data_IF_147144806265
#
_entry.id   IF_147144806265
#
_cell.length_a   1.000
_cell.length_b   1.000
_cell.length_c   1.000
_cell.angle_alpha   90.00
_cell.angle_beta   90.00
_cell.angle_gamma   90.00
#
_symmetry.space_group_name_H-M   'P 1'
#
loop_
_entity.id
_entity.type
_entity.pdbx_description
1 polymer ?
#
# COMPACT_ATOMS: atom_id res chain seq x y z
N UNK A 1 -19.44 5.22 6.47
CA UNK A 1 -19.92 6.11 5.39
C UNK A 1 -18.57 7.40 5.97
N UNK A 2 -17.74 7.67 4.71
CA UNK A 2 -16.49 8.02 4.88
C UNK A 2 -16.36 9.89 5.36
N UNK A 3 -15.50 10.15 6.63
CA UNK A 3 -15.73 11.80 6.92
C UNK A 3 -15.53 12.56 6.09
N UNK A 4 -14.94 12.35 4.74
CA UNK A 4 -14.95 13.54 3.77
C UNK A 4 -16.33 13.59 3.07
N UNK A 5 -17.20 13.02 3.42
CA UNK A 5 -18.53 12.82 2.18
C UNK A 5 -19.45 13.96 3.54
N UNK A 6 -19.49 14.15 4.35
CA UNK A 6 -19.96 14.79 5.86
C UNK A 6 -19.67 15.83 5.45
N UNK A 7 -18.14 16.18 5.99
CA UNK A 7 -17.78 17.89 5.89
C UNK A 7 -18.44 18.66 4.39
N UNK A 8 -17.88 17.37 3.10
CA UNK A 8 -18.75 18.16 1.88
C UNK A 8 -19.99 18.46 1.67
N UNK A 9 -21.09 17.84 2.12
CA UNK A 9 -22.15 17.77 2.38
C UNK A 9 -22.81 19.25 2.81
N UNK A 10 -22.11 19.70 4.44
CA UNK A 10 -22.17 20.16 4.72
C UNK A 10 -22.09 21.79 4.03
N UNK A 11 -20.99 22.13 3.79
CA UNK A 11 -20.51 22.95 2.66
C UNK A 11 -21.65 23.44 1.32
N UNK A 12 -21.92 22.08 0.84
CA UNK A 12 -22.98 22.28 -0.32
C UNK A 12 -24.20 22.77 0.52
N UNK A 13 -25.07 22.68 1.95
CA UNK A 13 -26.13 23.02 2.16
C UNK A 13 -25.63 24.39 2.53
N UNK A 14 -24.70 25.30 2.86
CA UNK A 14 -24.34 26.63 3.00
C UNK A 14 -24.35 27.14 1.99
N UNK A 15 -23.65 26.54 0.67
CA UNK A 15 -23.84 27.26 -0.53
C UNK A 15 -25.08 27.65 -0.94
N UNK A 16 -25.91 26.26 -1.10
CA UNK A 16 -27.28 26.20 -1.54
C UNK A 16 -28.37 26.82 -0.36
N UNK A 17 -27.54 28.19 0.64
CA UNK A 17 -28.64 28.59 1.43
C UNK A 17 -29.51 27.59 2.73
N UNK A 18 -29.39 26.42 2.72
CA UNK A 18 -29.97 25.84 3.35
C UNK A 18 -30.28 25.74 4.73
N UNK A 19 -29.01 26.19 5.10
CA UNK A 19 -28.61 26.85 6.34
C UNK A 19 -27.92 27.61 6.49
N UNK A 20 -27.55 28.66 7.63
CA UNK A 20 -27.04 30.06 7.76
C UNK A 20 -25.07 29.30 7.66
N UNK A 21 -24.46 30.09 7.99
CA UNK A 21 -22.90 30.10 7.94
C UNK A 21 -23.06 29.65 9.55
N UNK A 22 -23.59 30.61 10.08
CA UNK A 22 -23.01 30.02 11.81
C UNK A 22 -23.87 28.59 12.06
N UNK A 23 -24.25 28.07 11.68
CA UNK A 23 -25.31 27.00 11.75
C UNK A 23 -24.02 25.77 11.28
N UNK A 24 -23.72 26.21 10.25
CA UNK A 24 -23.01 25.54 9.32
C UNK A 24 -21.77 25.07 9.87
N UNK A 25 -21.01 26.24 10.56
CA UNK A 25 -20.02 26.01 11.29
C UNK A 25 -19.90 25.32 12.89
N UNK A 26 -21.45 25.25 13.44
CA UNK A 26 -21.74 24.49 14.48
C UNK A 26 -21.64 22.66 13.90
N UNK A 27 -21.90 22.65 12.87
CA UNK A 27 -21.89 20.84 12.58
C UNK A 27 -20.62 20.38 11.79
N UNK A 28 -19.79 21.18 11.28
CA UNK A 28 -18.26 21.06 10.96
C UNK A 28 -17.36 21.35 12.33
N UNK A 29 -17.88 21.78 13.45
CA UNK A 29 -16.69 21.64 14.57
C UNK A 29 -17.52 20.19 14.77
N UNK A 30 -18.71 20.45 15.51
CA UNK A 30 -19.52 18.64 15.96
C UNK A 30 -18.72 17.51 15.51
N UNK A 31 -18.48 17.41 13.75
CA UNK A 31 -18.12 16.62 12.98
C UNK A 31 -16.19 16.53 13.49
N UNK A 32 -15.76 17.60 13.82
CA UNK A 32 -14.33 17.46 14.27
C UNK A 32 -14.34 16.99 15.49
N UNK A 33 -15.06 17.14 16.55
CA UNK A 33 -15.60 16.85 17.90
C UNK A 33 -15.40 15.39 18.12
N UNK A 34 -16.39 14.60 16.99
CA UNK A 34 -17.12 13.35 17.05
C UNK A 34 -16.08 12.45 16.54
N UNK A 35 -14.76 13.06 15.75
CA UNK A 35 -13.38 12.28 16.02
C UNK A 35 -12.24 12.24 16.52
N UNK A 36 -12.46 13.34 17.53
CA UNK A 36 -11.51 13.20 18.61
C UNK A 36 -11.64 12.60 19.63
N UNK A 37 -13.03 11.89 19.89
CA UNK A 37 -13.34 10.76 21.08
C UNK A 37 -13.20 9.28 20.71
N UNK A 38 -12.98 9.36 19.48
CA UNK A 38 -12.02 7.42 18.15
C UNK A 38 -11.05 7.49 19.09
N UNK A 39 -10.01 8.65 19.06
CA UNK A 39 -8.75 8.78 19.04
C UNK A 39 -8.16 8.71 21.22
N UNK A 40 -6.96 7.60 21.44
CA UNK A 40 -7.11 8.03 22.79
C UNK A 40 -7.66 8.03 24.04
N UNK A 41 -7.88 6.47 24.81
CA UNK A 41 -7.95 5.84 26.08
C UNK A 41 -6.52 5.05 26.02
N UNK A 42 -5.75 5.54 27.00
CA UNK A 42 -5.07 4.83 27.88
C UNK A 42 -4.78 6.11 29.05
N UNK A 43 -4.37 5.84 30.24
CA UNK A 43 -5.12 5.82 31.89
C UNK A 43 -3.75 7.01 32.34
N UNK A 44 -4.88 7.72 32.99
CA UNK A 44 -4.08 9.32 34.17
C UNK A 44 -3.10 8.52 34.19
N UNK A 45 -2.18 9.17 34.95
CA UNK A 45 -0.79 9.45 35.91
C UNK A 45 -0.77 10.83 36.17
N UNK A 46 -0.65 10.56 37.61
CA UNK A 46 -0.52 12.10 38.49
C UNK A 46 1.01 12.64 38.55
N UNK A 47 0.81 13.86 38.79
CA UNK A 47 1.98 14.77 38.27
C UNK A 47 3.57 14.50 39.79
N UNK A 48 4.24 14.22 39.01
CA UNK A 48 5.52 14.16 39.25
C UNK A 48 6.47 15.14 39.34
N UNK A 49 6.79 15.91 39.97
CA UNK A 49 7.94 17.45 39.94
C UNK A 49 9.15 17.08 39.16
N UNK A 50 9.33 18.25 38.97
CA UNK A 50 10.79 18.21 37.90
C UNK A 50 11.45 18.80 38.89
N UNK A 51 13.05 18.60 38.64
CA UNK A 51 13.71 19.20 38.88
C UNK A 51 15.15 19.63 37.58
N UNK A 52 15.00 20.82 36.83
CA UNK A 52 16.30 21.23 36.07
C UNK A 52 16.98 20.37 35.32
N UNK A 53 16.89 20.78 33.90
CA UNK A 53 17.96 21.31 32.83
C UNK A 53 19.23 20.61 33.54
N UNK A 54 20.03 19.36 32.85
CA UNK A 54 21.40 18.93 32.43
C UNK A 54 21.75 19.59 30.97
N UNK A 55 22.76 21.09 30.63
CA UNK A 55 22.89 20.73 29.83
C UNK A 55 24.49 19.84 29.56
N UNK A 56 24.50 19.31 28.22
CA UNK A 56 25.96 18.58 27.77
C UNK A 56 26.50 19.25 26.22
N UNK A 57 27.38 19.11 25.94
CA UNK A 57 27.93 19.76 25.65
C UNK A 57 28.15 19.89 23.95
N UNK A 58 27.72 20.75 22.83
CA UNK A 58 28.14 20.99 21.53
C UNK A 58 29.64 21.14 21.14
N UNK A 59 30.17 19.66 20.89
CA UNK A 59 31.72 19.54 20.41
C UNK A 59 31.65 20.25 19.16
N UNK A 60 32.25 21.14 18.60
CA UNK A 60 32.44 21.92 17.25
C UNK A 60 33.34 20.84 16.52
N UNK A 61 33.43 20.60 15.69
CA UNK A 61 34.19 20.78 14.46
C UNK A 61 33.43 21.08 13.31
N UNK A 62 33.92 22.66 13.36
CA UNK A 62 33.22 23.09 12.07
C UNK A 62 33.89 22.85 10.61
N UNK A 63 33.29 22.47 10.11
CA UNK A 63 33.77 22.35 8.53
C UNK A 63 33.78 23.88 8.22
N UNK A 64 34.73 23.91 7.40
CA UNK A 64 35.33 25.22 6.57
C UNK A 64 34.04 25.12 5.46
N UNK A 65 32.56 25.72 5.20
CA UNK A 65 32.09 26.02 4.57
C UNK A 65 33.05 27.79 3.55
N UNK A 66 33.86 26.87 2.80
CA UNK A 66 34.00 28.10 1.73
C UNK A 66 33.07 28.09 0.68
N UNK A 67 31.80 29.05 1.36
CA UNK A 67 31.07 29.29 0.12
C UNK A 67 31.81 30.00 -0.64
N UNK A 68 31.60 29.91 -2.17
CA UNK A 68 32.11 30.66 -3.34
C UNK A 68 31.67 31.97 -2.50
N UNK A 69 32.78 32.60 -2.79
CA UNK A 69 31.58 34.20 -2.54
C UNK A 69 30.56 34.55 -3.46
N UNK A 70 29.01 34.52 -2.88
CA UNK A 70 27.89 34.76 -3.20
C UNK A 70 28.30 36.14 -3.94
N UNK A 71 27.94 36.00 -5.35
CA UNK A 71 27.82 37.33 -6.56
C UNK A 71 26.91 37.94 -5.90
N UNK A 72 26.88 39.20 -6.10
CA UNK A 72 25.97 40.08 -5.72
C UNK A 72 24.53 39.97 -6.56
N UNK A 73 23.31 39.42 -5.38
CA UNK A 73 22.24 39.51 -5.72
C UNK A 73 21.32 40.74 -6.86
N UNK A 74 21.13 40.23 -8.03
CA UNK A 74 20.69 41.32 -9.29
C UNK A 74 19.70 41.88 -8.48
N UNK A 75 19.72 43.30 -9.11
CA UNK A 75 18.91 44.48 -8.12
C UNK A 75 17.53 45.20 -9.00
N UNK A 76 17.33 44.56 -9.94
CA UNK A 76 16.87 44.78 -11.66
C UNK A 76 16.47 43.31 -12.57
N UNK A 77 15.05 43.68 -13.17
CA UNK A 77 14.59 42.42 -13.65
C UNK A 77 15.68 42.66 -14.89
N UNK A 78 16.36 43.39 -15.51
CA UNK A 78 17.21 43.28 -16.47
C UNK A 78 18.66 42.79 -16.04
N UNK A 79 19.17 43.05 -14.69
CA UNK A 79 20.19 42.62 -14.04
C UNK A 79 20.33 41.04 -14.01
N UNK A 80 19.18 40.22 -13.67
CA UNK A 80 18.66 39.30 -13.38
C UNK A 80 18.46 38.24 -14.43
N UNK A 81 18.19 38.83 -15.76
CA UNK A 81 18.10 38.47 -17.02
C UNK A 81 19.27 38.22 -17.43
N UNK A 82 20.38 39.15 -17.26
CA UNK A 82 21.57 39.04 -17.98
C UNK A 82 22.28 37.97 -16.99
N UNK A 83 22.38 38.22 -15.57
CA UNK A 83 23.01 37.01 -14.84
C UNK A 83 22.41 35.50 -15.57
N UNK A 84 21.12 35.85 -15.69
CA UNK A 84 20.58 34.26 -16.51
C UNK A 84 21.11 33.67 -17.56
N UNK A 85 20.65 34.53 -18.81
CA UNK A 85 21.77 34.59 -19.57
C UNK A 85 23.25 34.19 -19.64
N UNK A 86 24.20 34.81 -18.62
CA UNK A 86 25.39 33.95 -18.96
C UNK A 86 25.51 32.97 -18.11
N UNK A 87 24.85 32.82 -16.80
CA UNK A 87 24.69 30.89 -16.58
C UNK A 87 24.10 29.92 -17.39
N UNK A 88 23.64 30.01 -18.28
CA UNK A 88 23.02 29.17 -19.09
C UNK A 88 23.98 29.31 -20.70
N UNK A 89 24.71 30.09 -20.67
CA UNK A 89 25.82 29.88 -21.89
C UNK A 89 27.18 29.48 -20.84
N UNK A 90 27.30 29.32 -19.78
CA UNK A 90 28.39 28.77 -18.98
C UNK A 90 27.80 27.28 -18.99
N UNK A 91 26.38 26.82 -19.09
CA UNK A 91 25.97 25.68 -19.21
C UNK A 91 26.20 25.23 -20.51
N UNK A 92 26.31 26.02 -21.52
CA UNK A 92 26.40 25.58 -22.72
C UNK A 92 25.32 25.90 -23.74
N UNK A 93 24.33 26.82 -23.25
CA UNK A 93 22.62 27.17 -23.81
C UNK A 93 23.26 28.33 -24.65
N UNK A 94 23.87 28.54 -25.68
CA UNK A 94 24.00 29.55 -26.37
C UNK A 94 23.22 30.32 -27.48
N UNK A 95 21.66 29.68 -27.93
CA UNK A 95 20.75 30.29 -29.01
C UNK A 95 19.61 30.63 -27.93
N UNK A 96 19.87 32.11 -27.49
CA UNK A 96 18.49 32.30 -26.81
C UNK A 96 17.66 33.75 -27.40
N UNK A 97 16.35 32.93 -27.34
CA UNK A 97 15.51 34.44 -27.55
C UNK A 97 15.03 34.92 -26.50
N UNK A 98 14.37 36.30 -26.65
CA UNK A 98 13.73 36.72 -25.61
C UNK A 98 12.52 36.13 -25.29
N UNK A 99 11.63 35.28 -25.90
CA UNK A 99 10.48 34.51 -25.53
C UNK A 99 11.36 33.34 -24.95
N UNK A 100 11.91 32.16 -24.82
CA UNK A 100 12.82 31.58 -23.98
C UNK A 100 13.20 32.26 -22.60
N UNK A 101 13.96 32.96 -22.40
CA UNK A 101 14.23 34.04 -21.34
C UNK A 101 12.66 34.49 -20.07
N UNK A 102 11.80 34.92 -21.14
CA UNK A 102 10.45 34.69 -20.73
C UNK A 102 9.91 33.75 -19.67
N UNK A 103 10.18 32.43 -20.33
CA UNK A 103 9.37 31.29 -20.19
C UNK A 103 10.54 30.57 -19.00
N UNK A 104 11.65 31.00 -19.31
CA UNK A 104 12.34 29.82 -17.71
C UNK A 104 11.97 31.24 -16.95
N UNK A 105 12.01 32.66 -16.93
CA UNK A 105 11.50 33.36 -15.77
C UNK A 105 10.10 32.86 -14.97
N UNK A 106 9.65 32.78 -16.05
CA UNK A 106 7.98 32.55 -15.85
C UNK A 106 8.00 30.98 -14.49
N UNK A 107 8.71 29.69 -15.46
CA UNK A 107 8.94 28.51 -14.67
C UNK A 107 9.70 28.82 -13.51
N UNK A 108 10.46 30.42 -12.87
CA UNK A 108 11.25 30.27 -12.05
C UNK A 108 12.96 29.75 -11.89
N UNK A 109 13.01 29.37 -13.66
CA UNK A 109 14.68 29.17 -14.03
C UNK A 109 15.79 30.29 -13.65
N UNK A 110 16.30 30.66 -12.20
CA UNK A 110 17.14 31.37 -11.84
C UNK A 110 18.99 31.12 -12.05
N UNK A 111 19.18 32.04 -12.37
CA UNK A 111 20.99 31.85 -12.64
C UNK A 111 21.49 31.69 -11.57
N UNK A 112 20.78 31.58 -10.03
CA UNK A 112 21.69 30.90 -9.34
C UNK A 112 21.43 29.41 -9.04
N UNK A 113 19.51 28.80 -9.92
CA UNK A 113 19.48 27.55 -9.80
C UNK A 113 20.39 26.69 -11.06
N UNK A 114 20.74 27.26 -11.95
CA UNK A 114 21.36 27.00 -13.08
C UNK A 114 22.92 26.58 -12.61
N UNK A 115 23.31 27.56 -12.04
CA UNK A 115 25.33 27.02 -11.75
C UNK A 115 24.91 26.42 -10.42
N UNK A 116 23.98 26.07 -9.41
CA UNK A 116 23.63 25.37 -8.41
C UNK A 116 23.76 23.90 -9.10
N UNK A 117 22.89 23.49 -10.13
CA UNK A 117 22.74 22.48 -10.54
C UNK A 117 23.76 22.11 -10.71
N UNK A 118 24.83 22.96 -11.95
CA UNK A 118 25.70 22.51 -12.49
C UNK A 118 27.01 22.71 -11.43
N UNK A 119 27.46 23.09 -10.58
CA UNK A 119 28.43 22.56 -9.23
C UNK A 119 27.46 21.47 -9.26
N UNK A 120 26.52 20.91 -8.74
CA UNK A 120 26.59 19.36 -8.67
C UNK A 120 26.51 18.79 -9.92
N UNK A 121 27.43 19.15 -11.21
CA UNK A 121 27.43 18.48 -12.11
C UNK A 121 25.79 17.92 -13.26
N UNK A 122 24.83 18.31 -12.71
CA UNK A 122 23.66 18.35 -13.77
C UNK A 122 24.28 19.83 -14.60
N UNK A 123 23.89 19.66 -16.04
CA UNK A 123 24.14 20.72 -16.83
C UNK A 123 24.23 20.05 -18.22
N UNK A 124 22.31 19.90 -18.07
CA UNK A 124 21.63 19.48 -19.86
C UNK A 124 22.13 20.63 -21.07
N UNK A 125 22.35 20.24 -22.01
CA UNK A 125 22.73 21.04 -22.89
C UNK A 125 21.81 21.42 -23.80
N UNK A 126 20.32 21.04 -23.68
CA UNK A 126 19.20 21.34 -24.06
C UNK A 126 18.54 22.79 -23.04
N UNK A 127 17.60 23.14 -24.06
CA UNK A 127 16.92 24.52 -22.90
C UNK A 127 15.50 24.23 -22.21
N UNK A 128 14.93 22.98 -23.39
CA UNK A 128 13.81 22.18 -22.60
C UNK A 128 14.34 21.52 -21.78
N UNK A 129 15.06 20.72 -21.38
CA UNK A 129 15.98 19.95 -20.12
C UNK A 129 15.98 20.94 -18.88
N UNK A 130 16.27 22.20 -18.95
CA UNK A 130 16.67 23.09 -17.70
C UNK A 130 14.83 23.79 -17.38
N UNK A 131 13.89 23.27 -18.51
CA UNK A 131 13.00 24.00 -18.10
C UNK A 131 11.54 22.92 -17.37
N UNK A 132 12.26 21.09 -18.19
CA UNK A 132 11.71 20.21 -17.70
C UNK A 132 12.02 20.12 -16.14
N UNK A 133 13.47 19.99 -15.49
CA UNK A 133 13.67 20.01 -14.53
C UNK A 133 13.01 20.66 -13.34
N UNK A 134 12.67 21.79 -14.19
CA UNK A 134 12.13 23.01 -13.15
C UNK A 134 10.74 22.27 -12.82
N UNK A 135 9.98 22.07 -13.75
CA UNK A 135 8.29 21.82 -14.36
C UNK A 135 8.53 20.22 -13.41
N UNK A 136 8.97 19.34 -13.21
CA UNK A 136 9.17 17.85 -12.54
C UNK A 136 9.60 18.91 -10.28
N UNK A 137 10.30 20.25 -10.77
CA UNK A 137 10.61 20.49 -9.19
C UNK A 137 11.35 20.00 -8.80
N UNK A 138 12.26 20.05 -9.16
CA UNK A 138 13.98 19.14 -9.11
C UNK A 138 14.42 20.67 -8.65
N UNK A 139 15.62 20.18 -7.47
CA UNK A 139 16.06 21.51 -6.48
C UNK A 139 17.62 20.96 -6.66
N UNK A 140 18.04 22.08 -6.48
CA UNK A 140 19.78 21.32 -6.19
C UNK A 140 19.86 20.98 -4.65
N UNK A 141 18.69 20.98 -3.49
CA UNK A 141 18.58 20.59 -2.11
C UNK A 141 18.74 18.79 -2.86
N UNK A 142 17.53 18.77 -3.05
CA UNK A 142 16.99 17.58 -3.26
C UNK A 142 18.58 16.80 -4.40
N UNK A 143 18.90 17.41 -5.32
CA UNK A 143 20.51 16.77 -5.97
C UNK A 143 21.00 16.07 -4.84
N UNK A 144 21.64 17.51 -4.16
CA UNK A 144 22.80 17.03 -3.00
C UNK A 144 22.07 15.92 -2.18
N UNK A 145 20.97 16.39 -1.78
CA UNK A 145 20.55 14.96 -0.72
C UNK A 145 20.51 13.37 -1.32
N UNK A 146 19.87 12.82 -2.68
CA UNK A 146 20.23 12.55 -3.16
C UNK A 146 21.63 11.57 -3.37
N UNK A 147 22.86 12.45 -3.67
CA UNK A 147 24.05 12.20 -3.58
C UNK A 147 25.00 11.53 -2.39
N UNK A 148 24.18 12.72 -0.82
CA UNK A 148 25.13 12.36 0.27
C UNK A 148 24.20 11.10 0.54
N UNK A 149 23.44 10.21 0.23
CA UNK A 149 22.73 9.31 0.26
C UNK A 149 23.06 8.19 -0.42
N UNK A 150 24.37 8.32 -1.49
CA UNK A 150 25.36 7.73 -2.07
C UNK A 150 24.63 7.35 -3.37
N UNK A 151 23.50 7.79 -3.91
CA UNK A 151 22.75 7.33 -5.33
C UNK A 151 23.92 7.84 -6.47
N UNK A 152 23.58 7.13 -7.31
CA UNK A 152 25.04 7.26 -8.72
C UNK A 152 24.15 7.23 -9.68
N UNK A 153 24.90 8.10 -10.76
CA UNK A 153 23.85 7.74 -12.00
C UNK A 153 22.91 9.13 -11.84
N UNK A 154 23.06 9.71 -11.54
CA UNK A 154 21.92 11.33 -11.37
C UNK A 154 22.21 11.86 -12.96
N UNK A 155 21.07 11.44 -14.04
CA UNK A 155 21.57 12.99 -15.03
C UNK A 155 20.32 13.34 -14.79
N UNK A 156 19.75 14.17 -15.59
CA UNK A 156 18.38 15.06 -16.08
C UNK A 156 17.43 13.77 -15.95
N UNK A 157 17.01 13.25 -16.92
CA UNK A 157 16.36 12.10 -16.76
C UNK A 157 15.83 11.03 -15.94
N UNK A 158 17.32 11.00 -15.20
CA UNK A 158 17.05 9.93 -13.75
C UNK A 158 16.20 10.88 -12.44
N UNK A 159 16.67 11.90 -12.49
CA UNK A 159 16.34 13.38 -11.64
C UNK A 159 14.62 13.22 -11.74
N UNK A 160 14.33 13.55 -13.52
CA UNK A 160 12.88 13.51 -13.56
C UNK A 160 11.82 12.22 -13.00
N UNK A 161 12.63 11.28 -13.37
CA UNK A 161 12.10 9.76 -13.13
C UNK A 161 11.44 9.46 -11.93
N UNK A 162 12.84 9.83 -11.14
CA UNK A 162 13.00 9.63 -9.71
C UNK A 162 11.49 10.52 -9.15
N UNK A 163 11.62 11.87 -9.20
CA UNK A 163 10.53 13.03 -9.09
C UNK A 163 9.06 12.48 -9.26
N UNK A 164 8.97 11.94 -10.47
CA UNK A 164 7.34 11.79 -11.05
C UNK A 164 6.84 10.61 -9.92
N UNK A 165 8.20 9.46 -9.72
CA UNK A 165 7.97 8.24 -9.44
C UNK A 165 7.57 8.64 -7.61
N UNK A 166 7.72 9.95 -7.16
CA UNK A 166 7.58 10.07 -5.86
C UNK A 166 9.04 10.09 -4.89
N UNK A 167 9.81 9.45 -5.57
CA UNK A 167 10.93 8.72 -4.86
C UNK A 167 11.29 10.07 -4.29
N UNK A 168 11.59 10.36 -2.71
CA UNK A 168 12.24 11.35 -1.69
C UNK A 168 13.27 10.45 -0.83
N UNK A 169 14.37 11.81 -0.55
CA UNK A 169 15.54 11.61 -0.33
C UNK A 169 14.98 10.74 1.61
N UNK A 170 14.11 10.90 2.16
CA UNK A 170 13.60 10.26 2.71
C UNK A 170 13.14 8.78 2.59
N UNK A 171 12.61 8.96 1.50
CA UNK A 171 12.29 7.15 1.61
C UNK A 171 13.12 6.43 1.28
N UNK A 172 14.19 6.66 1.00
CA UNK A 172 15.61 6.30 0.28
C UNK A 172 16.63 6.12 1.88
N UNK A 173 16.44 6.93 2.35
CA UNK A 173 17.06 7.14 3.72
C UNK A 173 16.25 5.86 4.58
N UNK A 174 15.13 5.86 4.85
CA UNK A 174 14.32 5.11 5.56
C UNK A 174 14.67 3.12 4.99
N UNK A 175 14.88 3.05 3.40
CA UNK A 175 15.33 2.05 3.14
C UNK A 175 16.46 1.73 3.52
N UNK A 176 17.20 2.60 3.64
CA UNK A 176 19.08 2.00 4.47
C UNK A 176 19.05 1.51 5.38
N UNK A 177 17.97 2.24 6.17
CA UNK A 177 18.18 1.77 7.86
C UNK A 177 17.66 0.64 7.85
N UNK A 178 16.82 -0.28 6.93
CA UNK A 178 16.36 -1.44 6.89
C UNK A 178 17.44 -2.19 5.56
N UNK A 179 18.56 -1.31 5.84
CA UNK A 179 19.85 -2.33 4.91
C UNK A 179 19.45 -2.19 3.58
N UNK A 180 18.74 -1.87 2.88
CA UNK A 180 18.47 -1.81 1.44
C UNK A 180 19.41 -1.10 1.12
N UNK A 181 20.75 -1.05 1.03
CA UNK A 181 21.72 -0.14 0.88
C UNK A 181 22.25 -0.33 -0.59
N UNK A 182 21.86 -0.90 -1.77
CA UNK A 182 22.24 -1.32 -3.12
C UNK A 182 21.07 -1.13 -3.98
N UNK A 183 20.12 -0.49 -3.89
CA UNK A 183 19.18 -0.38 -4.80
C UNK A 183 19.47 0.48 -5.69
N UNK A 184 19.05 -0.07 -7.20
CA UNK A 184 18.92 1.04 -8.26
C UNK A 184 18.05 2.08 -8.25
N UNK A 185 18.52 2.79 -9.29
CA UNK A 185 17.29 3.84 -9.80
C UNK A 185 15.89 3.31 -9.90
N UNK A 186 15.97 2.39 -10.89
CA UNK A 186 14.52 1.37 -11.18
C UNK A 186 14.01 1.06 -10.36
N UNK A 187 14.95 0.33 -9.41
CA UNK A 187 14.44 -0.55 -8.19
C UNK A 187 13.91 0.74 -7.20
N UNK A 188 14.05 1.71 -6.82
CA UNK A 188 13.91 2.89 -6.42
C UNK A 188 12.04 3.25 -6.65
N UNK A 189 11.96 3.67 -7.98
CA UNK A 189 10.86 3.96 -9.15
C UNK A 189 10.24 2.63 -8.68
N UNK A 190 10.36 1.09 -8.95
CA UNK A 190 9.30 0.25 -8.52
C UNK A 190 8.97 -0.04 -7.69
N UNK A 191 9.53 -0.11 -6.73
CA UNK A 191 9.14 -0.12 -4.96
C UNK A 191 8.29 1.56 -4.74
N UNK A 192 8.02 2.66 -5.13
CA UNK A 192 7.45 3.62 -4.88
C UNK A 192 6.42 3.48 -6.00
N UNK A 193 6.46 3.20 -7.09
CA UNK A 193 5.18 3.39 -7.71
C UNK A 193 4.18 1.84 -7.60
N UNK A 194 4.21 0.54 -7.21
CA UNK A 194 3.54 0.07 -6.16
C UNK A 194 3.43 0.14 -5.07
N UNK A 195 3.89 1.74 -4.62
CA UNK A 195 3.59 1.63 -3.32
C UNK A 195 4.64 0.51 -1.94
N UNK A 196 5.19 0.22 -2.10
CA UNK A 196 5.92 -0.80 -1.25
C UNK A 196 6.78 0.58 -0.30
N UNK A 197 6.04 0.72 0.76
CA UNK A 197 6.55 1.53 2.20
C UNK A 197 7.57 1.03 2.94
N UNK A 198 8.74 1.65 3.33
CA UNK A 198 10.16 1.54 4.28
C UNK A 198 9.24 0.54 5.27
N UNK A 199 8.04 1.40 6.19
CA UNK A 199 7.00 0.69 6.87
C UNK A 199 6.34 -0.82 6.67
N UNK A 200 5.70 -1.14 5.40
CA UNK A 200 5.58 -2.24 5.40
C UNK A 200 6.77 -3.36 5.36
N UNK A 201 7.88 -3.36 4.72
CA UNK A 201 9.36 -3.79 4.38
C UNK A 201 10.12 -4.34 5.93
N UNK A 202 9.64 -3.35 6.69
CA UNK A 202 10.17 -3.42 8.18
C UNK A 202 9.55 -4.70 8.84
N UNK A 203 7.93 -4.18 9.03
CA UNK A 203 6.85 -5.10 9.67
C UNK A 203 7.03 -6.78 8.91
N UNK A 204 7.16 -7.01 7.67
CA UNK A 204 7.82 -8.13 6.65
C UNK A 204 8.69 -9.05 7.43
N UNK A 205 9.94 -7.88 7.48
CA UNK A 205 10.87 -8.51 8.47
C UNK A 205 10.53 -8.67 9.93
N UNK A 206 10.17 -7.70 10.89
CA UNK A 206 9.65 -8.25 12.41
C UNK A 206 8.83 -9.78 11.62
N UNK A 207 8.16 -9.78 10.74
CA UNK A 207 7.15 -11.69 10.91
C UNK A 207 8.38 -12.37 10.13
N UNK A 208 10.32 -12.12 10.13
CA UNK A 208 10.83 -13.06 9.56
C UNK A 208 11.08 -13.81 8.46
N UNK A 209 10.11 -12.81 7.50
CA UNK A 209 10.60 -12.80 5.84
C UNK A 209 11.95 -11.74 5.66
N UNK A 210 13.24 -12.10 6.24
CA UNK A 210 14.68 -10.96 6.28
C UNK A 210 14.71 -11.17 4.91
N UNK A 211 14.57 -11.91 3.61
CA UNK A 211 15.99 -11.88 2.88
C UNK A 211 15.08 -11.69 1.27
N UNK A 212 13.86 -10.98 1.77
CA UNK A 212 13.14 -10.35 0.56
C UNK A 212 13.46 -9.67 -0.93
N UNK A 213 14.19 -10.19 -1.82
CA UNK A 213 14.21 -9.23 -2.89
C UNK A 213 13.26 -8.26 -3.53
N UNK A 214 13.20 -7.36 -4.28
CA UNK A 214 12.20 -6.26 -4.94
C UNK A 214 11.44 -6.67 -5.46
N UNK A 215 11.28 -7.77 -6.27
CA UNK A 215 10.61 -8.33 -6.85
C UNK A 215 9.61 -9.15 -5.93
N UNK A 216 9.73 -9.80 -5.12
CA UNK A 216 9.22 -10.54 -3.89
C UNK A 216 8.41 -9.47 -3.38
N UNK A 217 8.76 -8.25 -2.46
CA UNK A 217 8.42 -7.40 -2.09
C UNK A 217 7.31 -6.75 -2.87
N UNK A 218 7.89 -6.49 -3.99
CA UNK A 218 6.34 -5.95 -5.31
C UNK A 218 5.24 -7.14 -5.40
N UNK A 219 5.61 -8.41 -5.14
CA UNK A 219 4.46 -9.19 -5.72
C UNK A 219 3.65 -9.19 -4.26
N UNK A 220 4.65 -9.19 -3.09
CA UNK A 220 3.70 -9.52 -1.84
C UNK A 220 2.75 -8.07 -1.56
N UNK A 221 2.95 -7.04 -2.07
CA UNK A 221 1.89 -5.85 -2.33
C UNK A 221 1.10 -5.88 -3.31
N UNK A 222 1.31 -6.31 -4.48
CA UNK A 222 0.24 -6.37 -5.72
C UNK A 222 -0.83 -7.49 -5.61
N UNK A 223 -0.45 -8.56 -4.54
CA UNK A 223 -1.40 -9.81 -4.30
C UNK A 223 -2.33 -9.19 -3.09
N UNK A 224 -2.24 -8.08 -2.56
CA UNK A 224 -2.83 -7.97 -1.21
C UNK A 224 -2.56 -8.76 -0.13
N UNK A 225 -1.11 -8.85 0.07
CA UNK A 225 -0.67 -9.55 1.28
C UNK A 225 0.03 -8.73 2.14
N UNK A 226 -0.85 -8.30 2.95
CA UNK A 226 -0.23 -7.21 4.05
C UNK A 226 0.31 -8.43 5.28
N UNK A 227 0.86 -7.49 6.36
CA UNK A 227 2.02 -7.85 7.52
C UNK A 227 0.88 -8.63 8.49
N UNK A 228 -0.27 -8.05 8.60
CA UNK A 228 -1.26 -8.84 9.37
C UNK A 228 -1.60 -9.94 9.25
N UNK A 229 -2.09 -10.31 7.31
CA UNK A 229 -2.29 -10.96 6.65
C UNK A 229 -1.25 -12.39 7.08
N UNK A 230 -0.95 -11.93 7.26
CA UNK A 230 0.47 -12.97 7.54
C UNK A 230 0.71 -13.03 8.87
N UNK A 231 0.62 -12.31 10.10
CA UNK A 231 0.74 -12.64 10.90
C UNK A 231 -0.37 -13.43 11.45
N UNK A 232 -1.42 -12.93 11.36
CA UNK A 232 -2.78 -13.90 11.48
C UNK A 232 -3.17 -15.35 10.78
N UNK A 233 -2.15 -15.99 9.33
CA UNK A 233 -2.47 -16.60 8.82
C UNK A 233 -1.71 -17.82 9.70
N UNK A 234 -0.18 -17.22 10.43
CA UNK A 234 0.57 -17.81 10.90
C UNK A 234 -0.17 -18.39 12.57
N UNK A 235 -0.51 -17.51 13.10
CA UNK A 235 -1.61 -17.67 14.06
C UNK A 235 -2.47 -18.92 14.41
N UNK A 236 -2.86 -19.19 13.14
CA UNK A 236 -3.61 -20.14 12.74
C UNK A 236 -2.80 -21.35 12.06
N UNK A 237 -1.17 -21.93 12.97
CA UNK A 237 -1.06 -23.00 12.79
C UNK A 237 -0.16 -23.13 11.48
N UNK A 238 -0.39 -22.29 10.23
CA UNK A 238 0.26 -22.18 9.14
C UNK A 238 1.66 -21.13 9.49
N UNK A 239 2.43 -21.63 9.61
CA UNK A 239 3.65 -20.87 10.43
C UNK A 239 4.64 -20.89 9.46
N UNK A 240 5.09 -21.67 8.53
CA UNK A 240 6.17 -22.03 7.51
C UNK A 240 6.17 -21.98 5.98
N UNK A 241 5.19 -20.69 5.86
CA UNK A 241 4.34 -20.55 4.77
C UNK A 241 5.75 -19.77 3.44
N UNK A 242 6.23 -20.41 2.67
CA UNK A 242 6.80 -19.28 1.50
C UNK A 242 6.16 -18.29 1.10
N UNK A 243 6.92 -17.49 0.17
CA UNK A 243 6.61 -16.15 0.08
C UNK A 243 5.21 -16.45 -1.55
N UNK A 244 5.36 -16.99 -2.39
CA UNK A 244 4.46 -17.71 -3.35
C UNK A 244 2.82 -18.41 -2.51
N UNK A 245 3.55 -19.51 -1.40
CA UNK A 245 2.17 -20.23 -0.79
C UNK A 245 0.84 -19.08 -0.33
N UNK A 246 1.74 -17.51 0.45
CA UNK A 246 1.26 -16.26 1.16
C UNK A 246 0.37 -15.52 0.18
N UNK A 247 0.46 -15.68 -1.12
CA UNK A 247 0.10 -14.98 -2.35
C UNK A 247 -0.89 -15.58 -2.90
N UNK A 248 -0.47 -17.20 -3.05
CA UNK A 248 -2.11 -18.36 -3.75
C UNK A 248 -2.67 -17.93 -2.09
N UNK A 249 -2.77 -17.80 -1.50
CA UNK A 249 -3.53 -17.96 -0.06
C UNK A 249 -4.37 -16.88 -0.37
N UNK A 250 -3.95 -15.54 -0.72
CA UNK A 250 -4.30 -14.07 -1.04
C UNK A 250 -5.28 -14.16 -2.21
N UNK A 251 -4.39 -14.75 -3.38
CA UNK A 251 -5.22 -14.96 -4.95
C UNK A 251 -6.58 -15.35 -5.18
N UNK A 252 -6.50 -16.68 -4.06
CA UNK A 252 -7.62 -17.50 -3.62
C UNK A 252 -8.51 -17.02 -2.30
N UNK A 253 -8.62 -16.02 -2.20
CA UNK A 253 -9.93 -14.64 -1.17
C UNK A 253 -9.41 -15.96 -0.16
N UNK A 254 -8.58 -16.59 0.25
CA UNK A 254 -8.42 -17.87 1.56
C UNK A 254 -8.36 -16.69 2.98
N UNK A 255 -9.12 -16.00 3.54
CA UNK A 255 -9.00 -15.04 4.61
C UNK A 255 -8.13 -15.83 6.24
N UNK A 256 -7.87 -15.04 6.97
CA UNK A 256 -7.73 -15.99 8.21
C UNK A 256 -9.36 -16.01 8.95
N UNK A 257 -10.60 -14.95 8.82
CA UNK A 257 -11.39 -15.50 9.07
C UNK A 257 -12.07 -16.70 8.34
N UNK A 258 -11.94 -16.96 7.15
CA UNK A 258 -12.38 -18.30 6.58
C UNK A 258 -11.53 -19.17 7.32
N UNK A 259 -10.46 -19.28 7.38
CA UNK A 259 -10.01 -20.66 8.42
C UNK A 259 -10.39 -21.11 9.36
N UNK A 260 -10.63 -19.75 10.50
CA UNK A 260 -11.30 -19.88 11.48
C UNK A 260 -12.65 -20.30 11.37
N UNK A 261 -13.42 -19.94 10.16
CA UNK A 261 -15.08 -20.44 10.36
C UNK A 261 -14.60 -21.59 10.19
N UNK A 262 -13.97 -22.33 8.91
CA UNK A 262 -13.80 -23.95 8.29
C UNK A 262 -13.22 -25.02 9.28
N UNK A 263 -12.26 -24.33 10.45
CA UNK A 263 -12.13 -25.29 11.50
C UNK A 263 -13.27 -25.07 12.70
N UNK A 264 -14.23 -24.19 13.35
CA UNK A 264 -14.78 -24.27 13.88
C UNK A 264 -16.38 -25.19 13.28
N UNK A 265 -16.33 -25.61 11.99
CA UNK A 265 -16.62 -26.92 11.38
C UNK A 265 -16.47 -28.28 11.62
N UNK A 266 -15.18 -28.26 12.14
CA UNK A 266 -14.83 -29.79 12.55
C UNK A 266 -13.62 -29.59 11.13
N UNK A 267 -13.39 -29.01 10.25
CA UNK A 267 -12.24 -29.07 9.19
C UNK A 267 -10.98 -28.49 10.17
N UNK A 268 -10.37 -29.30 11.21
CA UNK A 268 -9.24 -28.82 11.44
C UNK A 268 -7.48 -28.55 11.40
N UNK A 269 -7.33 -29.81 10.51
CA UNK A 269 -6.42 -29.76 9.71
C UNK A 269 -6.41 -29.63 8.35
N UNK A 270 -6.52 -28.49 7.94
CA UNK A 270 -6.17 -28.20 6.71
C UNK A 270 -5.20 -27.74 6.29
N UNK A 271 -3.85 -28.13 4.89
CA UNK A 271 -3.57 -27.85 4.83
C UNK A 271 -3.15 -26.31 3.96
N UNK A 272 -2.69 -25.42 3.52
CA UNK A 272 -2.85 -24.65 2.71
C UNK A 272 -3.56 -24.81 1.33
N UNK A 273 -3.06 -25.88 0.65
CA UNK A 273 -3.75 -26.57 -0.66
C UNK A 273 -5.00 -26.64 -0.51
N UNK A 274 -5.46 -27.54 0.44
CA UNK A 274 -6.67 -27.92 0.72
C UNK A 274 -7.30 -26.85 1.34
N UNK A 275 -7.08 -25.73 1.60
CA UNK A 275 -7.98 -24.19 2.14
C UNK A 275 -8.00 -23.79 0.26
N UNK A 276 -7.02 -23.47 -0.51
CA UNK A 276 -7.27 -22.84 -1.33
C UNK A 276 -8.23 -24.09 -2.30
N UNK A 277 -7.97 -25.17 -2.34
CA UNK A 277 -8.82 -25.97 -3.52
C UNK A 277 -10.57 -26.06 -2.43
N UNK A 278 -10.85 -25.77 -1.30
CA UNK A 278 -11.91 -25.47 -0.91
C UNK A 278 -12.25 -23.97 -1.39
N UNK A 279 -11.99 -23.03 -1.22
CA UNK A 279 -11.89 -21.69 -1.98
C UNK A 279 -12.05 -21.46 -3.34
N UNK A 280 -11.04 -22.17 -4.16
CA UNK A 280 -11.48 -22.57 -5.49
C UNK A 280 -12.63 -22.66 -6.44
N UNK A 281 -13.36 -23.51 -5.04
CA UNK A 281 -14.82 -24.49 -5.71
C UNK A 281 -15.92 -24.27 -4.98
N UNK A 282 -15.66 -22.63 -4.72
CA UNK A 282 -16.82 -21.93 -3.81
C UNK A 282 -17.42 -22.43 -2.57
N UNK A 283 -16.90 -22.98 -1.92
CA UNK A 283 -16.99 -24.04 -0.52
C UNK A 283 -16.82 -23.16 0.09
N UNK A 284 -17.48 -22.05 0.42
CA UNK A 284 -18.18 -20.93 1.90
C UNK A 284 -18.43 -21.63 2.81
N UNK A 285 -17.66 -20.90 3.97
CA UNK A 285 -18.05 -21.77 5.53
C UNK A 285 -19.54 -21.36 5.40
N UNK A 286 -20.27 -20.62 5.31
CA UNK A 286 -21.88 -20.72 5.09
C UNK A 286 -22.45 -22.12 4.04
N UNK A 287 -21.62 -22.32 2.81
CA UNK A 287 -22.59 -23.30 2.67
C UNK A 287 -21.99 -24.61 3.41
N UNK A 288 -20.80 -24.86 3.63
CA UNK A 288 -20.25 -26.16 4.69
C UNK A 288 -21.00 -26.15 5.83
N UNK A 289 -21.62 -24.95 7.12
CA UNK A 289 -22.36 -25.05 7.41
C UNK A 289 -23.89 -25.44 7.13
N UNK A 290 -24.38 -25.28 6.22
CA UNK A 290 -25.20 -25.30 5.80
C UNK A 290 -26.01 -27.07 5.65
N UNK A 291 -24.82 -27.19 5.01
CA UNK A 291 -24.96 -28.85 4.17
C UNK A 291 -23.98 -29.69 5.64
N UNK A 292 -23.55 -29.07 6.81
CA UNK A 292 -23.41 -30.42 7.73
C UNK A 292 -24.58 -30.10 8.49
N UNK A 293 -24.86 -29.00 9.40
CA UNK A 293 -26.81 -29.09 9.48
C UNK A 293 -27.57 -29.90 9.33
N UNK A 294 -27.78 -29.70 7.55
CA UNK A 294 -28.77 -30.61 6.99
C UNK A 294 -28.26 -31.86 7.23
N UNK A 295 -27.13 -32.28 6.89
CA UNK A 295 -26.72 -33.93 7.13
C UNK A 295 -27.09 -34.51 8.12
N UNK A 296 -26.68 -33.17 9.22
CA UNK A 296 -26.58 -34.21 11.18
C UNK A 296 -24.83 -34.73 11.47
N UNK A 297 -24.16 -34.37 9.98
CA UNK A 297 -22.86 -35.43 10.37
C UNK A 297 -21.89 -33.94 9.37
N UNK A 298 -20.72 -34.45 9.70
CA UNK A 298 -19.46 -33.14 9.15
C UNK A 298 -19.11 -34.48 8.15
N UNK A 299 -18.06 -33.62 7.38
CA UNK A 299 -17.91 -33.53 5.92
C UNK A 299 -16.35 -33.53 6.03
N UNK A 300 -15.30 -33.91 5.03
CA UNK A 300 -14.14 -33.91 4.60
C UNK A 300 -14.41 -32.99 3.39
N UNK A 301 -13.14 -32.52 3.43
CA UNK A 301 -12.91 -31.18 2.68
C UNK A 301 -13.30 -31.64 1.40
N UNK A 302 -12.55 -32.54 0.74
CA UNK A 302 -13.28 -33.02 -0.45
C UNK A 302 -14.57 -33.61 -1.04
N UNK A 303 -15.05 -34.09 0.10
CA UNK A 303 -16.81 -34.65 0.13
C UNK A 303 -17.07 -33.03 0.19
N UNK A 304 -16.92 -31.92 0.73
CA UNK A 304 -17.71 -30.76 0.66
C UNK A 304 -17.46 -30.08 -0.74
N UNK A 305 -16.29 -30.01 -1.39
CA UNK A 305 -16.31 -30.07 -2.83
C UNK A 305 -16.80 -30.91 -3.54
N UNK A 306 -17.04 -31.99 -3.68
CA UNK A 306 -17.80 -32.80 -4.42
C UNK A 306 -19.23 -32.51 -4.48
N UNK A 307 -19.88 -32.00 -3.51
CA UNK A 307 -21.03 -31.69 -2.65
C UNK A 307 -21.52 -30.79 -3.64
N UNK A 308 -20.35 -29.69 -3.30
CA UNK A 308 -20.29 -27.80 -4.14
C UNK A 308 -20.71 -28.35 -5.71
N UNK A 309 -19.78 -28.98 -6.35
CA UNK A 309 -19.43 -29.15 -7.82
C UNK A 309 -20.61 -29.55 -8.46
N UNK A 310 -21.31 -30.75 -7.52
CA UNK A 310 -22.84 -31.40 -8.04
C UNK A 310 -23.83 -30.42 -7.55
N UNK A 311 -23.81 -29.44 -6.80
CA UNK A 311 -25.15 -28.58 -6.52
C UNK A 311 -26.31 -28.97 -5.90
N UNK A 312 -25.42 -29.79 -4.71
CA UNK A 312 -25.76 -30.33 -3.41
C UNK A 312 -26.62 -29.58 -2.61
N UNK A 313 -27.53 -29.28 -2.60
CA UNK A 313 -28.87 -28.16 -1.75
C UNK A 313 -28.78 -28.89 -0.23
N UNK A 314 -28.37 -28.09 1.00
CA UNK A 314 -28.74 -28.31 1.85
C UNK A 314 -30.05 -29.12 2.23
N UNK A 315 -31.20 -28.31 1.47
CA UNK A 315 -32.43 -29.01 1.50
C UNK A 315 -32.87 -30.37 0.94
N UNK A 316 -32.19 -30.97 -0.28
CA UNK A 316 -31.75 -32.49 -0.18
C UNK A 316 -31.51 -33.19 0.65
N UNK A 317 -30.44 -32.90 1.04
CA UNK A 317 -29.83 -33.52 2.33
C UNK A 317 -30.65 -33.79 3.61
N UNK A 318 -31.54 -32.54 3.79
CA UNK A 318 -32.52 -32.58 5.06
C UNK A 318 -33.45 -33.49 4.56
N UNK A 319 -34.01 -33.59 3.00
CA UNK A 319 -34.89 -34.41 2.76
C UNK A 319 -34.77 -35.84 2.77
N UNK A 320 -33.48 -36.18 2.60
CA UNK A 320 -32.69 -37.32 2.46
C UNK A 320 -32.76 -38.10 3.75
N UNK A 321 -32.32 -36.97 4.95
CA UNK A 321 -32.21 -37.73 6.48
C UNK A 321 -33.50 -37.87 7.04
N UNK A 322 -34.28 -36.98 6.81
CA UNK A 322 -35.53 -36.97 7.32
C UNK A 322 -36.61 -38.38 6.93
N UNK A 323 -36.62 -38.67 5.49
CA UNK A 323 -36.56 -39.87 5.24
C UNK A 323 -35.80 -41.37 5.86
N UNK A 324 -34.86 -41.16 6.44
CA UNK A 324 -33.92 -42.07 6.81
C UNK A 324 -32.85 -42.60 5.61
N UNK A 325 -33.16 -42.15 4.72
CA UNK A 325 -31.98 -42.77 3.30
C UNK A 325 -30.76 -42.09 3.76
N UNK A 326 -30.35 -41.15 4.05
CA UNK A 326 -28.74 -40.21 4.16
C UNK A 326 -27.49 -41.39 5.26
N UNK A 327 -27.95 -42.40 6.02
CA UNK A 327 -27.48 -43.36 6.36
C UNK A 327 -27.12 -45.01 5.53
N UNK A 328 -28.25 -44.84 4.70
CA UNK A 328 -28.09 -45.99 3.82
C UNK A 328 -27.57 -45.85 2.62
N UNK A 329 -27.52 -44.92 2.66
CA UNK A 329 -26.95 -44.35 0.84
C UNK A 329 -25.29 -44.05 0.74
N UNK A 330 -24.69 -44.86 -0.16
CA UNK A 330 -23.32 -44.60 -0.58
C UNK A 330 -22.99 -43.25 -0.67
N UNK A 331 -21.98 -42.48 -0.58
CA UNK A 331 -21.92 -40.86 -1.01
C UNK A 331 -22.21 -41.01 -2.68
N UNK A 332 -21.26 -41.72 -3.37
CA UNK A 332 -21.63 -41.60 -4.92
C UNK A 332 -22.59 -41.72 -4.98
N UNK A 333 -23.90 -42.72 -4.34
CA UNK A 333 -24.95 -42.67 -4.70
C UNK A 333 -25.90 -41.34 -4.35
N UNK A 334 -25.43 -40.39 -3.37
CA UNK A 334 -26.09 -39.23 -3.31
C UNK A 334 -25.67 -37.89 -4.22
N UNK A 335 -24.46 -38.11 -4.72
CA UNK A 335 -24.03 -37.14 -6.08
C UNK A 335 -24.56 -37.65 -7.00
N UNK A 336 -24.94 -39.07 -7.33
CA UNK A 336 -25.43 -39.35 -8.47
C UNK A 336 -26.84 -38.96 -8.57
N UNK A 337 -27.62 -39.25 -7.46
CA UNK A 337 -29.45 -38.43 -7.00
C UNK A 337 -29.49 -37.19 -7.14
N UNK A 338 -28.33 -36.36 -6.24
CA UNK A 338 -27.91 -34.91 -7.37
C UNK A 338 -28.05 -34.50 -8.12
N UNK A 339 -27.10 -34.72 -9.04
CA UNK A 339 -27.53 -34.85 -10.58
C UNK A 339 -28.12 -34.89 -11.81
N UNK A 340 -28.69 -36.51 -11.25
CA UNK A 340 -30.07 -36.41 -11.62
C UNK A 340 -31.15 -36.39 -11.37
N UNK A 341 -31.34 -35.07 -10.29
CA UNK A 341 -32.33 -34.35 -9.42
C UNK A 341 -33.57 -35.38 -9.11
N UNK A 342 -33.04 -36.31 -8.80
CA UNK A 342 -33.69 -37.49 -8.37
C UNK A 342 -34.18 -37.04 -6.52
N UNK A 343 -35.60 -36.99 -6.79
CA UNK A 343 -36.41 -36.41 -5.38
C UNK A 343 -36.17 -37.86 -4.60
N UNK A 344 -35.87 -37.39 -3.39
CA UNK A 344 -35.37 -38.54 -1.79
C UNK A 344 -37.05 -39.23 -2.09
N UNK A 345 -38.44 -38.88 -2.58
CA UNK A 345 -39.22 -39.70 -2.46
C UNK A 345 -39.30 -41.03 -2.90
N UNK A 346 -38.35 -40.92 -4.28
CA UNK A 346 -38.59 -42.08 -5.13
C UNK A 346 -37.57 -42.96 -4.78
N UNK A 347 -36.92 -42.68 -4.48
CA UNK A 347 -35.66 -44.06 -3.72
C UNK A 347 -36.85 -44.95 -3.07
N UNK A 348 -37.63 -44.20 -1.94
CA UNK A 348 -38.25 -44.73 -1.09
C UNK A 348 -39.67 -45.81 -1.38
N UNK A 349 -39.78 -45.54 -2.63
CA UNK A 349 -41.17 -46.32 -3.58
C UNK A 349 -40.04 -47.63 -4.20
N UNK A 350 -39.03 -47.44 -4.45
CA UNK A 350 -37.83 -48.49 -5.24
C UNK A 350 -37.24 -49.33 -4.66
N UNK A 351 -36.86 -48.84 -3.22
CA UNK A 351 -36.39 -49.92 -2.07
C UNK A 351 -37.85 -50.89 -1.49
N UNK A 352 -38.59 -51.08 -1.96
CA UNK A 352 -40.03 -51.65 -1.32
C UNK A 352 -40.37 -52.52 -2.68
#
# INVERSE_FOLDING_TARGET
MEPFNERRMILEMIAEGKISAAEGEQLLRALEESFAEEEFGLPEAEPVNAPASAVLPASGQGFPAVLPALAPQPRSRAEMMEALVDALREAGVEELTISDLQELMMRNVTAEYVRELRALGIAPGDLGDWLELREHNITPLYVRELRTLGIKGLDADALIELSESNVSPKFIAELQTLGLDELSIDDLVELSNHGISPRYIAELRSLGLEDLDVDELIELGNHDVSPKFIAEIRALGLADLEVDELIELSNHEVSPQYIKSMRALGLEDLDYEQLIELSSNDVSPRYAAEVIEAAGKPFSAEELIELRQNDVSPKFLRELREQGLLETLAFDELIEMAEAHVPARLLKKLKR
#
